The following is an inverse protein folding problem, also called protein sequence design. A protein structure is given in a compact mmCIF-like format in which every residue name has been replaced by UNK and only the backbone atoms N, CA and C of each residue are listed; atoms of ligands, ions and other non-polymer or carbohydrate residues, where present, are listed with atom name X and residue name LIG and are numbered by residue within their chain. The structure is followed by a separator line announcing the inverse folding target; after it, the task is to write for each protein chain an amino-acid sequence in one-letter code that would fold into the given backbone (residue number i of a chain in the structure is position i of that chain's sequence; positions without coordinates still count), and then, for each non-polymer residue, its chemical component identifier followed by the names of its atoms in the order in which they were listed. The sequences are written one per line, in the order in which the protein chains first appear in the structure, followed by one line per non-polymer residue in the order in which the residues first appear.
data_IF_062537002434
#
_entry.id   IF_062537002434
#
_cell.length_a   1.000
_cell.length_b   1.000
_cell.length_c   1.000
_cell.angle_alpha   90.00
_cell.angle_beta   90.00
_cell.angle_gamma   90.00
#
_symmetry.space_group_name_H-M   'P 1'
#
loop_
_entity.id
_entity.type
_entity.pdbx_description
1 polymer ?
#
# COMPACT_ATOMS: atom_id res chain seq x y z
N UNK A 1 -0.41 -20.33 -9.27
CA UNK A 1 -1.36 -20.19 -8.37
C UNK A 1 -2.71 -20.86 -8.40
N UNK A 2 -3.33 -21.44 -8.10
CA UNK A 2 -4.85 -21.72 -8.66
C UNK A 2 -5.50 -20.51 -7.96
N UNK A 3 -6.51 -20.24 -8.79
CA UNK A 3 -7.46 -18.82 -8.11
C UNK A 3 -8.64 -19.56 -7.76
N UNK A 4 -8.65 -19.08 -6.56
CA UNK A 4 -9.93 -19.12 -6.05
C UNK A 4 -11.59 -17.69 -6.16
N UNK A 5 -12.30 -18.77 -6.78
CA UNK A 5 -13.50 -17.57 -7.22
C UNK A 5 -14.20 -16.69 -5.86
N UNK A 6 -14.16 -16.03 -5.81
CA UNK A 6 -14.28 -14.55 -4.76
C UNK A 6 -15.68 -13.72 -5.95
N UNK A 7 -16.77 -13.69 -4.94
CA UNK A 7 -17.66 -12.55 -5.74
C UNK A 7 -17.73 -11.42 -4.35
N UNK A 8 -17.98 -10.32 -4.98
CA UNK A 8 -17.92 -8.86 -4.72
C UNK A 8 -18.34 -7.79 -5.21
N UNK A 9 -19.24 -7.28 -4.33
CA UNK A 9 -20.03 -6.49 -5.10
C UNK A 9 -19.77 -4.97 -4.91
N UNK A 10 -20.28 -4.64 -6.52
CA UNK A 10 -19.69 -3.01 -6.66
C UNK A 10 -20.90 -2.53 -6.73
N UNK A 11 -20.82 -0.64 -6.39
CA UNK A 11 -21.96 -0.06 -7.28
C UNK A 11 -22.00 -0.09 -8.74
N UNK A 12 -23.15 0.80 -9.01
CA UNK A 12 -23.16 0.73 -10.94
C UNK A 12 -22.32 1.51 -11.16
N UNK A 13 -21.79 2.90 -10.61
CA UNK A 13 -20.85 3.50 -10.77
C UNK A 13 -19.16 3.23 -10.54
N UNK A 14 -19.14 2.18 -9.79
CA UNK A 14 -17.84 1.54 -10.06
C UNK A 14 -17.28 0.58 -10.86
N UNK A 15 -18.74 -0.17 -11.05
CA UNK A 15 -18.78 -1.08 -12.10
C UNK A 15 -18.20 -0.59 -13.99
N UNK A 16 -19.12 1.05 -13.88
CA UNK A 16 -19.17 1.20 -14.94
C UNK A 16 -17.55 1.90 -15.25
N UNK A 17 -16.82 2.46 -14.38
CA UNK A 17 -15.39 2.96 -14.06
C UNK A 17 -14.26 1.75 -14.62
N UNK A 18 -15.22 0.47 -13.81
CA UNK A 18 -14.11 -0.47 -14.25
C UNK A 18 -13.78 -1.36 -16.13
N UNK A 19 -15.33 -0.87 -16.28
CA UNK A 19 -15.80 -1.34 -17.80
C UNK A 19 -14.95 -0.38 -18.87
N UNK A 20 -15.18 1.18 -18.43
CA UNK A 20 -14.44 2.29 -19.45
C UNK A 20 -12.65 1.68 -18.70
N UNK A 21 -12.47 1.43 -18.34
CA UNK A 21 -10.94 1.30 -17.70
C UNK A 21 -10.45 0.40 -18.69
N UNK A 22 -11.08 -1.24 -18.76
CA UNK A 22 -11.08 -2.26 -19.27
C UNK A 22 -10.95 -2.23 -20.40
N UNK A 23 -12.03 -1.28 -21.23
CA UNK A 23 -11.86 -0.36 -22.79
C UNK A 23 -11.03 0.05 -22.93
N UNK A 24 -9.87 0.94 -22.54
CA UNK A 24 -8.59 1.71 -22.82
C UNK A 24 -7.74 0.73 -22.19
N UNK A 25 -7.32 -0.43 -21.55
CA UNK A 25 -6.21 -0.80 -21.21
C UNK A 25 -6.34 -2.28 -22.21
N UNK A 26 -7.71 -2.27 -22.52
CA UNK A 26 -7.47 -4.14 -22.96
C UNK A 26 -7.52 -5.09 -22.26
N UNK A 27 -7.37 -4.96 -20.86
CA UNK A 27 -7.18 -5.74 -19.79
C UNK A 27 -8.82 -6.01 -19.39
N UNK A 28 -8.92 -7.56 -19.15
CA UNK A 28 -10.65 -7.79 -18.43
C UNK A 28 -10.62 -7.69 -17.06
N UNK A 29 -11.62 -7.53 -16.72
CA UNK A 29 -11.74 -6.99 -15.37
C UNK A 29 -11.38 -7.56 -14.64
N UNK A 30 -11.21 -9.19 -14.68
CA UNK A 30 -10.70 -9.82 -13.48
C UNK A 30 -8.94 -9.43 -13.60
N UNK A 31 -8.16 -8.98 -14.33
CA UNK A 31 -6.82 -8.66 -14.33
C UNK A 31 -6.74 -7.17 -13.40
N UNK A 32 -8.00 -6.32 -13.89
CA UNK A 32 -8.42 -5.31 -13.18
C UNK A 32 -8.36 -5.32 -11.90
N UNK A 33 -9.49 -6.31 -11.07
CA UNK A 33 -9.60 -6.27 -10.03
C UNK A 33 -8.74 -6.97 -8.89
N UNK A 34 -7.91 -8.08 -9.94
CA UNK A 34 -6.55 -8.60 -9.31
C UNK A 34 -5.41 -7.70 -9.30
N UNK A 35 -5.30 -6.77 -9.99
CA UNK A 35 -3.96 -5.83 -9.92
C UNK A 35 -4.41 -4.80 -8.58
N UNK A 36 -5.44 -4.26 -8.97
CA UNK A 36 -6.45 -3.45 -7.68
C UNK A 36 -5.86 -4.13 -6.10
N UNK A 37 -6.17 -5.61 -5.92
CA UNK A 37 -5.88 -6.13 -4.63
C UNK A 37 -4.54 -6.36 -4.90
N UNK A 38 -3.69 -6.78 -5.95
CA UNK A 38 -2.39 -6.63 -5.47
C UNK A 38 -1.45 -5.75 -4.78
N UNK A 39 -1.89 -4.24 -5.61
CA UNK A 39 -1.83 -3.02 -5.10
C UNK A 39 -1.79 -2.78 -3.66
N UNK A 40 -3.80 -2.84 -3.11
CA UNK A 40 -3.75 -2.85 -2.14
C UNK A 40 -3.64 -3.33 -1.12
N UNK A 41 -2.77 -4.67 -1.54
CA UNK A 41 -1.93 -5.55 -0.21
C UNK A 41 -0.30 -5.21 -0.10
N UNK A 42 0.01 -5.25 -1.58
CA UNK A 42 1.46 -4.56 -1.56
C UNK A 42 1.79 -2.89 -0.60
N UNK A 43 0.89 -2.16 -1.09
CA UNK A 43 0.90 -0.32 0.08
C UNK A 43 0.59 -0.88 1.68
N UNK A 44 0.03 -2.12 1.28
CA UNK A 44 -0.15 -2.01 3.67
C UNK A 44 0.81 -2.37 3.91
N UNK A 45 1.87 -2.86 3.75
CA UNK A 45 2.66 -3.43 4.64
C UNK A 45 4.32 -2.90 4.17
N UNK A 46 4.71 -1.82 3.94
CA UNK A 46 6.15 -1.40 4.20
C UNK A 46 6.19 -1.44 5.76
N UNK A 47 6.56 -1.66 6.19
CA UNK A 47 7.33 -2.28 7.63
C UNK A 47 8.35 -1.33 7.64
N UNK A 48 7.65 0.13 8.48
CA UNK A 48 8.09 1.18 8.54
C UNK A 48 10.05 1.06 9.54
N UNK A 49 10.07 0.03 10.45
CA UNK A 49 10.91 -0.35 11.04
C UNK A 49 12.39 -1.34 10.24
N UNK A 50 11.16 -2.00 8.96
CA UNK A 50 12.06 -2.75 8.39
C UNK A 50 12.66 -1.76 7.16
N UNK A 51 12.44 -0.82 6.94
CA UNK A 51 12.28 0.21 5.90
C UNK A 51 13.34 1.27 6.58
N UNK A 52 13.10 1.57 7.51
CA UNK A 52 14.15 2.08 8.45
C UNK A 52 15.40 1.16 8.54
N UNK A 53 15.79 0.01 9.27
CA UNK A 53 16.94 -0.78 9.27
C UNK A 53 17.44 -0.80 7.42
N UNK A 54 16.77 -1.09 6.82
CA UNK A 54 17.12 -1.26 5.39
C UNK A 54 18.09 0.19 4.77
N UNK A 55 17.71 1.22 5.52
CA UNK A 55 18.43 2.82 5.26
C UNK A 55 19.31 3.37 5.70
N UNK A 56 19.41 3.05 7.40
CA UNK A 56 19.95 2.99 7.89
C UNK A 56 21.03 1.94 9.12
N UNK A 57 20.72 0.71 8.25
CA UNK A 57 21.28 -0.46 9.02
C UNK A 57 22.83 -0.60 9.34
N UNK A 58 23.38 0.18 9.71
CA UNK A 58 24.76 0.15 10.44
C UNK A 58 24.85 0.20 11.83
N UNK A 59 24.08 0.11 12.77
CA UNK A 59 24.05 -0.06 13.84
C UNK A 59 22.79 -0.64 14.85
N UNK A 60 22.23 -1.70 14.93
CA UNK A 60 21.34 -2.40 15.17
C UNK A 60 21.15 -2.26 16.73
N UNK A 61 21.98 -1.96 17.12
CA UNK A 61 21.99 -1.31 19.02
C UNK A 61 22.65 -0.05 19.20
N UNK A 62 21.70 0.80 18.58
CA UNK A 62 22.42 2.06 18.74
C UNK A 62 21.52 2.66 19.96
N UNK A 63 21.65 3.27 20.81
CA UNK A 63 20.95 4.10 21.68
C UNK A 63 20.85 5.53 21.34
N UNK A 64 19.46 5.72 20.98
CA UNK A 64 18.77 6.85 20.18
C UNK A 64 18.84 7.89 21.43
N UNK A 65 19.76 8.76 21.63
CA UNK A 65 19.87 9.54 22.62
C UNK A 65 18.04 10.34 22.49
N UNK A 66 17.52 10.61 23.80
CA UNK A 66 16.53 11.30 23.77
C UNK A 66 16.13 13.16 23.16
N UNK A 67 15.31 12.79 22.28
CA UNK A 67 15.46 14.48 21.33
C UNK A 67 14.31 15.06 22.28
N UNK A 68 14.07 15.14 23.10
CA UNK A 68 12.72 16.12 23.88
C UNK A 68 13.41 17.50 23.91
N UNK A 69 14.38 17.69 23.76
CA UNK A 69 15.18 19.34 23.36
C UNK A 69 13.79 19.85 22.12
N UNK A 70 13.84 19.33 20.92
CA UNK A 70 13.16 19.24 19.84
C UNK A 70 11.59 19.99 20.04
N UNK A 71 10.96 19.29 21.07
CA UNK A 71 9.21 19.69 21.55
C UNK A 71 9.44 20.82 21.75
N UNK A 72 10.47 21.37 22.48
CA UNK A 72 10.83 23.13 23.00
C UNK A 72 10.08 24.21 21.53
N UNK A 73 10.53 23.63 20.18
CA UNK A 73 9.74 24.03 19.06
C UNK A 73 8.68 24.11 18.41
N UNK A 74 7.95 23.39 19.18
CA UNK A 74 6.54 22.47 17.97
C UNK A 74 5.08 23.26 18.74
N UNK A 75 5.92 24.41 19.88
CA UNK A 75 4.56 25.44 20.58
C UNK A 75 4.38 26.32 20.10
N UNK A 76 5.05 26.92 18.55
CA UNK A 76 4.46 28.47 18.13
C UNK A 76 3.82 28.02 17.26
#
# INVERSE_FOLDING_TARGET
MSSTRTQVYLTAEQRRKLDELSARSGATLAELVREAVDEYLTHRHVDLQAALDASFGSMPHLEVPARDEWDRWAAD
#
